data_IF_109164024097
#
_entry.id   IF_109164024097
#
_cell.length_a   1.000
_cell.length_b   1.000
_cell.length_c   1.000
_cell.angle_alpha   90.00
_cell.angle_beta   90.00
_cell.angle_gamma   90.00
#
_symmetry.space_group_name_H-M   'P 1'
#
loop_
_entity.id
_entity.type
_entity.pdbx_description
1 polymer ?
#
# COMPACT_ATOMS: atom_id res chain seq x y z
N UNK A 1 -47.60 22.74 5.47
CA UNK A 1 -46.65 22.56 4.40
C UNK A 1 -45.20 22.93 4.79
N UNK A 2 -44.91 24.03 5.81
CA UNK A 2 -43.91 24.85 5.92
C UNK A 2 -42.97 23.38 6.66
N UNK A 3 -44.00 22.97 8.19
CA UNK A 3 -43.43 21.93 8.50
C UNK A 3 -42.78 20.48 8.36
N UNK A 4 -43.29 20.38 6.82
CA UNK A 4 -43.26 19.06 6.05
C UNK A 4 -41.78 19.51 5.33
N UNK A 5 -41.88 20.68 5.27
CA UNK A 5 -40.44 20.81 4.08
C UNK A 5 -39.38 21.22 5.33
N UNK A 6 -39.42 21.52 6.67
CA UNK A 6 -38.60 21.32 7.37
C UNK A 6 -37.77 20.06 7.70
N UNK A 7 -38.64 18.94 7.95
CA UNK A 7 -38.29 17.66 8.31
C UNK A 7 -38.40 16.93 6.84
N UNK A 8 -38.48 17.40 5.96
CA UNK A 8 -37.55 16.80 4.70
C UNK A 8 -35.94 17.07 4.70
N UNK A 9 -36.07 18.20 4.58
CA UNK A 9 -34.28 19.06 4.95
C UNK A 9 -33.56 18.57 5.88
N UNK A 10 -33.76 18.09 7.02
CA UNK A 10 -33.24 17.32 7.94
C UNK A 10 -32.61 15.62 7.67
N UNK A 11 -33.75 14.99 7.24
CA UNK A 11 -33.16 13.73 6.24
C UNK A 11 -32.19 13.83 5.47
N UNK A 12 -31.81 15.04 4.76
CA UNK A 12 -30.93 14.58 3.87
C UNK A 12 -29.29 14.86 4.42
N UNK A 13 -29.41 15.59 5.63
CA UNK A 13 -28.42 16.01 6.21
C UNK A 13 -27.79 14.62 6.79
N UNK A 14 -28.36 13.71 6.87
CA UNK A 14 -28.05 12.19 8.02
C UNK A 14 -26.99 11.57 6.70
N UNK A 15 -27.65 11.74 5.15
CA UNK A 15 -26.66 10.78 4.31
C UNK A 15 -25.35 11.37 4.12
N UNK A 16 -24.67 12.51 3.90
CA UNK A 16 -23.54 13.02 4.33
C UNK A 16 -22.49 12.39 4.91
N UNK A 17 -22.69 12.03 5.78
CA UNK A 17 -22.10 11.21 6.33
C UNK A 17 -21.09 10.04 5.80
N UNK A 18 -21.01 10.16 4.55
CA UNK A 18 -20.48 9.06 3.98
C UNK A 18 -18.71 8.78 4.88
N UNK A 19 -18.88 7.26 5.34
CA UNK A 19 -17.26 7.38 6.10
C UNK A 19 -16.59 7.82 5.18
N UNK A 20 -15.59 8.57 6.24
CA UNK A 20 -14.50 9.06 5.22
C UNK A 20 -13.32 7.80 5.24
N UNK A 21 -12.92 7.38 4.59
CA UNK A 21 -12.39 6.42 4.14
C UNK A 21 -10.63 6.20 5.07
N UNK A 22 -10.36 5.84 5.58
CA UNK A 22 -9.03 6.31 6.51
C UNK A 22 -7.84 6.02 5.55
N UNK A 23 -6.95 7.04 6.25
CA UNK A 23 -5.66 7.02 5.27
C UNK A 23 -5.25 5.61 5.11
N UNK A 24 -5.22 4.47 6.60
CA UNK A 24 -4.68 3.15 5.93
C UNK A 24 -5.62 2.57 4.73
N UNK A 25 -6.55 2.90 4.82
CA UNK A 25 -7.86 2.19 3.87
C UNK A 25 -7.36 2.88 2.32
N UNK A 26 -7.50 4.03 2.04
CA UNK A 26 -6.38 5.43 0.88
C UNK A 26 -5.24 4.62 0.18
N UNK A 27 -4.76 4.26 1.23
CA UNK A 27 -3.28 3.54 1.00
C UNK A 27 -3.38 2.11 0.52
N UNK A 28 -3.65 1.48 1.20
CA UNK A 28 -4.23 0.19 0.73
C UNK A 28 -4.95 0.11 -0.70
N UNK A 29 -5.65 0.41 -0.83
CA UNK A 29 -7.04 1.33 -2.75
C UNK A 29 -5.69 1.23 -3.43
N UNK A 30 -5.12 2.19 -2.87
CA UNK A 30 -3.55 2.52 -3.86
C UNK A 30 -2.87 1.65 -4.13
N UNK A 31 -2.66 1.03 -3.37
CA UNK A 31 -0.70 -0.05 -3.53
C UNK A 31 -1.97 -1.06 -4.67
N UNK A 32 -3.33 -1.57 -4.57
CA UNK A 32 -3.98 -2.61 -4.87
C UNK A 32 -3.83 -2.35 -6.62
N UNK A 33 -3.37 -1.20 -7.01
CA UNK A 33 -3.77 -0.84 -8.43
C UNK A 33 -2.42 -1.34 -9.06
N UNK A 34 -1.59 -1.31 -8.31
CA UNK A 34 -0.12 -1.89 -8.43
C UNK A 34 -0.17 -3.44 -8.53
N UNK A 35 -1.24 -4.05 -8.11
CA UNK A 35 -1.25 -5.03 -8.14
C UNK A 35 -0.62 -6.10 -9.52
N UNK A 36 0.30 -7.12 -9.92
CA UNK A 36 0.86 -7.68 -11.09
C UNK A 36 1.92 -6.82 -11.79
N UNK A 37 2.49 -5.72 -10.98
CA UNK A 37 3.07 -4.98 -11.55
C UNK A 37 4.46 -4.58 -11.34
N UNK A 38 5.57 -4.03 -11.47
CA UNK A 38 6.86 -4.85 -11.38
C UNK A 38 7.50 -2.94 -11.72
N UNK A 39 8.74 -2.92 -11.04
CA UNK A 39 9.28 -1.08 -10.99
C UNK A 39 10.47 -1.25 -11.21
N UNK A 40 11.66 -1.17 -11.92
CA UNK A 40 13.03 -0.74 -11.95
C UNK A 40 12.97 0.84 -10.94
N UNK A 41 13.77 0.40 -9.94
CA UNK A 41 14.08 1.40 -9.11
C UNK A 41 15.65 2.13 -9.16
N UNK A 42 15.78 2.96 -8.94
CA UNK A 42 17.40 3.81 -8.72
C UNK A 42 17.85 4.02 -7.05
N UNK A 43 18.96 4.07 -7.38
CA UNK A 43 19.30 4.87 -5.93
C UNK A 43 19.50 6.69 -5.77
N UNK A 44 18.88 7.33 -4.82
CA UNK A 44 18.94 8.69 -5.31
C UNK A 44 19.52 8.94 -3.81
N UNK A 45 20.02 8.24 -3.08
CA UNK A 45 21.03 8.62 -1.34
C UNK A 45 22.64 8.94 -2.47
N UNK A 46 22.72 9.72 -1.74
CA UNK A 46 24.60 9.85 -1.68
C UNK A 46 25.13 8.83 -1.07
N UNK A 47 26.35 8.64 -1.39
CA UNK A 47 27.11 7.26 -0.38
C UNK A 47 27.21 6.11 -1.12
N UNK A 48 28.05 5.20 -1.09
CA UNK A 48 28.50 3.83 -2.01
C UNK A 48 27.32 3.01 -0.84
N UNK A 49 26.92 1.94 -1.74
CA UNK A 49 26.05 0.80 -0.69
C UNK A 49 26.27 -0.25 -1.39
N UNK A 50 27.12 -1.12 -1.23
CA UNK A 50 27.74 -2.31 -1.63
C UNK A 50 26.68 -3.36 -2.16
N UNK A 51 25.56 -2.98 -1.26
CA UNK A 51 24.07 -4.43 -1.71
C UNK A 51 23.82 -3.92 -2.97
N UNK A 52 23.40 -2.10 -3.28
CA UNK A 52 22.74 -2.26 -4.35
C UNK A 52 23.49 -1.66 -5.29
N UNK A 53 24.91 -1.46 -5.24
CA UNK A 53 25.77 -0.42 -6.29
C UNK A 53 25.39 -1.61 -7.31
N UNK A 54 25.90 -0.72 -8.70
CA UNK A 54 25.69 -1.19 -9.55
C UNK A 54 24.63 -2.45 -10.39
N UNK A 55 23.62 -2.96 -8.96
CA UNK A 55 22.92 -3.96 -9.72
C UNK A 55 21.35 -3.21 -9.48
N UNK A 56 20.42 -4.15 -10.35
CA UNK A 56 19.35 -3.77 -11.21
C UNK A 56 18.63 -4.22 -9.96
N UNK A 57 17.62 -2.85 -9.50
CA UNK A 57 16.79 -2.71 -8.62
C UNK A 57 15.55 -3.00 -9.12
N UNK A 58 14.66 -4.15 -8.61
CA UNK A 58 13.20 -4.85 -9.42
C UNK A 58 12.03 -4.67 -7.86
N UNK A 59 11.12 -4.05 -7.88
CA UNK A 59 10.01 -4.41 -7.05
C UNK A 59 9.42 -5.06 -7.43
N UNK A 60 8.52 -6.07 -7.60
CA UNK A 60 7.68 -6.90 -7.99
C UNK A 60 6.13 -6.45 -7.32
N UNK A 61 5.35 -5.91 -7.41
CA UNK A 61 3.58 -6.08 -6.49
C UNK A 61 3.09 -7.03 -6.68
N UNK A 62 3.09 -8.46 -6.02
CA UNK A 62 2.66 -10.18 -6.80
C UNK A 62 1.83 -10.46 -5.97
N UNK A 63 1.93 -10.61 -4.22
CA UNK A 63 0.68 -11.19 -3.92
C UNK A 63 -0.19 -9.81 -3.55
N UNK A 64 -1.56 -9.85 -3.68
CA UNK A 64 -2.47 -9.20 -3.30
C UNK A 64 -3.72 -9.58 -2.69
N UNK A 65 -3.92 -9.35 -1.57
CA UNK A 65 -4.81 -9.74 -0.72
C UNK A 65 -5.46 -8.78 0.16
N UNK A 66 -6.77 -8.83 0.87
CA UNK A 66 -7.56 -8.12 1.22
C UNK A 66 -6.46 -7.34 2.59
N UNK A 67 -5.88 -7.86 2.90
CA UNK A 67 -5.12 -8.04 4.52
C UNK A 67 -3.54 -7.90 4.04
N UNK A 68 -3.13 -8.44 3.26
CA UNK A 68 -1.86 -8.93 2.72
C UNK A 68 -1.56 -8.62 1.33
N UNK A 69 -0.23 -7.57 1.10
CA UNK A 69 0.43 -7.47 0.21
C UNK A 69 2.47 -8.54 0.63
N UNK A 70 2.74 -9.33 -0.52
CA UNK A 70 3.99 -9.53 -0.56
C UNK A 70 4.90 -8.96 -2.10
N UNK A 71 5.97 -7.99 -1.78
CA UNK A 71 6.50 -7.04 -2.66
C UNK A 71 8.19 -7.58 -3.25
N UNK A 72 8.14 -9.05 -3.42
CA UNK A 72 9.36 -9.35 -3.71
C UNK A 72 10.50 -7.90 -4.33
N UNK A 73 11.47 -7.68 -3.65
CA UNK A 73 12.50 -7.27 -4.08
C UNK A 73 13.34 -7.41 -4.48
N UNK A 74 14.03 -7.37 -6.22
CA UNK A 74 14.94 -8.06 -6.90
C UNK A 74 16.71 -6.70 -6.77
N UNK A 75 17.69 -7.66 -6.68
CA UNK A 75 19.03 -7.18 -6.26
C UNK A 75 19.41 -7.68 -7.49
N UNK A 76 19.91 -7.26 -8.49
CA UNK A 76 20.43 -8.54 -9.42
C UNK A 76 20.00 -9.72 -9.05
N UNK A 77 20.59 -10.69 -9.61
CA UNK A 77 20.25 -11.60 -9.15
C UNK A 77 19.95 -12.71 -7.97
N UNK A 78 20.04 -11.71 -6.91
CA UNK A 78 19.58 -12.07 -5.44
C UNK A 78 18.11 -11.87 -5.52
N UNK A 79 17.42 -12.76 -4.98
CA UNK A 79 15.57 -12.61 -4.98
C UNK A 79 14.98 -13.25 -3.70
N UNK A 80 16.08 -13.15 -2.97
CA UNK A 80 15.05 -13.01 -1.28
C UNK A 80 14.64 -12.77 -0.77
N UNK A 81 14.83 -11.35 -0.97
CA UNK A 81 13.78 -10.16 -0.24
C UNK A 81 12.78 -9.88 -0.72
N UNK A 82 11.93 -10.09 0.19
CA UNK A 82 10.36 -9.85 0.07
C UNK A 82 10.37 -8.38 1.23
N UNK A 83 9.29 -7.79 0.83
CA UNK A 83 8.73 -6.78 1.83
C UNK A 83 7.07 -7.38 2.09
N UNK A 84 7.10 -7.57 3.50
CA UNK A 84 5.56 -8.00 3.02
C UNK A 84 4.88 -6.94 4.37
N UNK A 85 3.85 -6.32 3.57
CA UNK A 85 2.85 -5.19 3.82
C UNK A 85 1.00 -6.23 4.82
N UNK A 86 1.25 -6.49 6.10
CA UNK A 86 -0.10 -6.91 6.66
C UNK A 86 -0.67 -5.61 6.95
N UNK A 87 -1.74 -5.71 6.56
CA UNK A 87 -3.23 -4.78 7.15
C UNK A 87 -3.78 -5.36 8.62
N UNK A 88 -4.11 -4.55 9.64
CA UNK A 88 -4.78 -4.39 10.73
C UNK A 88 -5.67 -3.39 10.96
N UNK A 89 -6.55 -3.86 11.48
CA UNK A 89 -7.30 -2.54 12.44
C UNK A 89 -6.71 -1.10 12.66
N UNK A 90 -5.61 -0.76 12.98
CA UNK A 90 -5.64 0.16 13.82
C UNK A 90 -4.31 0.63 12.81
N UNK A 91 -3.43 -0.37 11.84
CA UNK A 91 -2.24 0.14 11.40
C UNK A 91 -2.12 -0.95 10.46
N UNK A 92 -0.43 -0.87 9.41
CA UNK A 92 -0.12 -1.51 8.46
C UNK A 92 1.39 -1.91 8.77
N UNK A 93 1.73 -3.48 9.36
CA UNK A 93 2.95 -3.67 9.56
C UNK A 93 3.61 -3.78 7.87
N UNK A 94 4.57 -3.28 8.15
CA UNK A 94 6.11 -3.75 7.43
C UNK A 94 6.55 -4.52 8.09
N UNK A 95 7.18 -5.55 7.12
CA UNK A 95 8.57 -6.95 7.34
C UNK A 95 9.20 -6.97 6.10
N UNK A 96 10.23 -7.53 6.65
CA UNK A 96 11.65 -7.42 5.43
C UNK A 96 11.61 -9.14 6.10
N UNK A 97 11.33 -10.25 4.76
CA UNK A 97 11.48 -11.49 5.16
C UNK A 97 12.69 -11.35 4.00
N UNK A 98 13.71 -11.99 4.74
CA UNK A 98 14.97 -12.61 3.81
C UNK A 98 14.58 -14.00 4.39
N UNK A 99 15.14 -14.92 3.03
CA UNK A 99 15.30 -16.39 2.58
C UNK A 99 16.16 -16.49 2.44
N UNK A 100 17.52 -17.46 3.04
CA UNK A 100 18.54 -18.03 2.93
C UNK A 100 19.09 -16.52 2.87
N UNK A 101 19.30 -16.40 4.22
CA UNK A 101 20.85 -15.28 4.52
C UNK A 101 22.02 -15.59 4.45
#
# INVERSE_FOLDING_TARGET
MKKQVLSLFALLLTVGMYAQKSGQDIFWDTLSKHCGKAYEGAITSEGKNEDFDGKRLVMHVKTCTDNEFKIPFFVGDDKSRTWVLTKYEDGILLKHDHRNP
#
